data_IF_611233982566
#
_entry.id   IF_611233982566
#
_cell.length_a   1.000
_cell.length_b   1.000
_cell.length_c   1.000
_cell.angle_alpha   90.00
_cell.angle_beta   90.00
_cell.angle_gamma   90.00
#
_symmetry.space_group_name_H-M   'P 1'
#
loop_
_entity.id
_entity.type
_entity.pdbx_description
1 polymer ?
#
# COMPACT_ATOMS: atom_id res chain seq x y z
N UNK A 1 24.54 -28.33 -23.62
CA UNK A 1 24.63 -27.05 -23.52
C UNK A 1 23.14 -26.49 -23.15
N UNK A 2 22.45 -27.04 -22.16
CA UNK A 2 20.90 -26.92 -22.16
C UNK A 2 20.51 -25.73 -21.60
N UNK A 3 19.05 -25.21 -22.12
CA UNK A 3 18.53 -24.01 -22.37
C UNK A 3 17.95 -23.87 -20.66
N UNK A 4 18.75 -23.27 -19.66
CA UNK A 4 18.44 -23.61 -18.11
C UNK A 4 18.71 -22.40 -17.43
N UNK A 5 19.90 -21.08 -18.33
CA UNK A 5 20.01 -19.85 -18.04
C UNK A 5 19.39 -18.93 -17.83
N UNK A 6 18.72 -18.54 -19.21
CA UNK A 6 18.13 -17.56 -19.10
C UNK A 6 17.09 -16.83 -18.70
N UNK A 7 16.69 -17.29 -17.28
CA UNK A 7 15.48 -16.07 -17.06
C UNK A 7 15.92 -15.63 -15.09
N UNK A 8 16.81 -15.17 -14.98
CA UNK A 8 16.97 -14.47 -14.00
C UNK A 8 17.38 -13.07 -14.32
N UNK A 9 16.02 -12.73 -14.82
CA UNK A 9 15.87 -10.99 -14.29
C UNK A 9 16.03 -10.66 -13.01
N UNK A 10 17.30 -10.54 -12.66
CA UNK A 10 17.69 -9.99 -11.29
C UNK A 10 16.52 -8.81 -10.81
N UNK A 11 15.29 -8.68 -9.97
CA UNK A 11 15.35 -7.78 -9.28
C UNK A 11 16.31 -7.14 -8.44
N UNK A 12 16.58 -6.30 -8.50
CA UNK A 12 17.79 -5.56 -7.71
C UNK A 12 18.00 -5.38 -6.30
N UNK A 13 16.81 -5.75 -6.01
CA UNK A 13 16.99 -6.21 -4.43
C UNK A 13 16.11 -7.16 -3.85
N UNK A 14 16.56 -7.72 -3.25
CA UNK A 14 15.74 -9.16 -2.56
C UNK A 14 15.83 -8.45 -1.09
N UNK A 15 14.00 -7.99 -0.89
CA UNK A 15 14.02 -7.26 0.65
C UNK A 15 12.59 -8.30 1.05
N UNK A 16 13.08 -8.23 2.34
CA UNK A 16 11.69 -9.35 2.55
C UNK A 16 10.40 -8.89 3.00
N UNK A 17 9.33 -9.95 1.72
CA UNK A 17 8.04 -9.59 1.34
C UNK A 17 7.40 -9.89 2.26
N UNK A 18 7.94 -10.57 3.56
CA UNK A 18 7.00 -11.02 4.53
C UNK A 18 6.72 -10.00 5.26
N UNK A 19 7.55 -9.45 5.50
CA UNK A 19 7.82 -8.13 6.42
C UNK A 19 7.07 -7.05 5.61
N UNK A 20 6.95 -6.93 4.58
CA UNK A 20 6.38 -5.78 3.82
C UNK A 20 4.49 -6.65 3.70
N UNK A 21 4.41 -7.35 3.25
CA UNK A 21 2.93 -7.71 3.48
C UNK A 21 2.21 -8.25 4.94
N UNK A 22 3.12 -8.07 5.86
CA UNK A 22 3.06 -7.82 7.11
C UNK A 22 1.86 -6.71 7.56
N UNK A 23 2.88 -5.74 7.17
CA UNK A 23 2.80 -3.82 7.34
C UNK A 23 1.73 -3.83 6.23
N UNK A 24 1.14 -3.86 4.99
CA UNK A 24 0.48 -4.11 4.71
C UNK A 24 -0.91 -4.34 4.78
N UNK A 25 -0.53 -5.68 5.50
CA UNK A 25 -2.02 -5.92 5.91
C UNK A 25 -2.60 -5.60 7.62
N UNK A 26 -1.21 -4.54 8.25
CA UNK A 26 -1.63 -3.79 8.93
C UNK A 26 -2.53 -1.93 8.80
N UNK A 27 -2.00 -1.74 7.69
CA UNK A 27 -2.61 -0.78 7.12
C UNK A 27 -3.99 -0.98 6.52
N UNK A 28 -4.35 -2.38 5.66
CA UNK A 28 -5.14 -2.66 4.93
C UNK A 28 -6.07 -2.92 6.18
N UNK A 29 -6.09 -3.65 7.29
CA UNK A 29 -6.92 -3.78 8.60
C UNK A 29 -7.49 -2.71 9.21
N UNK A 30 -6.57 -1.64 9.60
CA UNK A 30 -6.59 0.17 10.16
C UNK A 30 -7.83 0.86 8.98
N UNK A 31 -7.18 0.74 7.65
CA UNK A 31 -8.39 1.81 6.75
C UNK A 31 -9.26 0.83 6.65
N UNK A 32 -9.09 -0.26 6.57
CA UNK A 32 -11.05 -0.98 6.48
C UNK A 32 -11.63 -0.97 8.09
N UNK A 33 -11.13 -1.17 9.04
CA UNK A 33 -11.29 -0.81 10.18
C UNK A 33 -12.31 0.65 10.59
N UNK A 34 -11.55 1.90 9.72
CA UNK A 34 -11.71 3.09 9.76
C UNK A 34 -13.27 3.82 8.85
N UNK A 35 -13.00 2.75 7.47
CA UNK A 35 -14.42 2.81 6.64
C UNK A 35 -15.61 2.07 7.23
N UNK A 36 -15.06 1.04 7.91
CA UNK A 36 -16.21 0.02 8.41
C UNK A 36 -16.61 0.95 9.84
N UNK A 37 -16.31 1.82 10.45
CA UNK A 37 -16.52 1.91 11.69
C UNK A 37 -17.55 3.15 11.35
N UNK A 38 -17.16 4.02 10.29
CA UNK A 38 -17.59 5.10 9.89
C UNK A 38 -18.87 5.35 9.11
N UNK A 39 -18.86 4.08 8.29
CA UNK A 39 -20.12 3.66 7.60
C UNK A 39 -21.53 3.34 8.56
N UNK A 40 -20.87 2.25 9.64
CA UNK A 40 -21.58 1.66 10.70
C UNK A 40 -22.34 3.02 11.37
N UNK A 41 -21.33 3.87 12.04
CA UNK A 41 -21.94 5.29 12.68
C UNK A 41 -22.90 5.86 11.95
N UNK A 42 -22.31 6.18 10.61
CA UNK A 42 -23.47 7.06 9.61
C UNK A 42 -24.73 6.32 9.24
N UNK A 43 -24.63 5.14 9.10
CA UNK A 43 -25.47 4.20 8.79
C UNK A 43 -27.17 4.21 10.02
N UNK A 44 -26.40 4.17 11.38
CA UNK A 44 -26.80 3.89 13.18
C UNK A 44 -27.49 5.47 13.29
N UNK A 45 -26.88 6.44 12.80
CA UNK A 45 -27.12 8.07 13.02
C UNK A 45 -26.76 8.34 14.21
N UNK A 46 -25.02 7.91 14.06
CA UNK A 46 -23.94 8.08 15.25
C UNK A 46 -24.31 7.91 16.93
N UNK A 47 -24.89 6.59 17.09
CA UNK A 47 -25.37 5.85 18.37
C UNK A 47 -24.01 6.48 19.18
N UNK A 48 -24.77 6.76 20.74
CA UNK A 48 -23.63 6.96 21.58
C UNK A 48 -23.45 5.52 22.62
N UNK A 49 -22.33 5.17 22.27
CA UNK A 49 -22.35 4.24 23.27
C UNK A 49 -22.04 4.59 24.46
N UNK A 50 -22.86 4.27 25.67
CA UNK A 50 -22.52 5.09 27.03
C UNK A 50 -23.31 5.66 27.47
N UNK A 51 -24.16 5.74 28.70
CA UNK A 51 -25.23 6.15 29.64
C UNK A 51 -24.47 7.17 30.55
N UNK A 52 -25.26 8.27 30.07
CA UNK A 52 -25.33 9.14 31.40
C UNK A 52 -23.57 9.93 31.21
N UNK A 53 -22.90 9.81 32.24
CA UNK A 53 -21.32 10.62 32.04
C UNK A 53 -20.58 10.08 31.43
N UNK A 54 -20.78 8.75 30.98
CA UNK A 54 -19.93 8.12 30.75
C UNK A 54 -19.72 7.74 29.29
N UNK A 55 -19.01 8.13 28.13
CA UNK A 55 -18.84 7.54 26.88
C UNK A 55 -17.65 6.98 26.86
N UNK A 56 -17.75 5.26 26.42
CA UNK A 56 -16.73 5.08 25.69
C UNK A 56 -16.08 4.95 24.55
N UNK A 57 -15.26 5.65 24.53
CA UNK A 57 -14.91 6.03 22.80
C UNK A 57 -14.08 4.87 22.69
N UNK A 58 -14.52 4.71 21.40
CA UNK A 58 -13.62 3.64 20.56
C UNK A 58 -12.40 3.38 20.50
N UNK A 59 -11.39 4.89 21.13
CA UNK A 59 -9.94 5.18 21.22
C UNK A 59 -9.02 4.02 22.30
N UNK A 60 -10.37 3.81 23.24
CA UNK A 60 -9.82 2.93 24.08
C UNK A 60 -9.96 1.30 23.93
N UNK A 61 -10.69 1.12 23.36
CA UNK A 61 -10.34 -0.52 22.43
C UNK A 61 -9.84 -0.77 21.29
N UNK A 62 -9.50 0.56 20.81
CA UNK A 62 -8.12 0.67 20.00
C UNK A 62 -6.94 0.56 20.27
N UNK A 63 -6.47 1.34 21.42
CA UNK A 63 -5.66 1.16 22.08
C UNK A 63 -5.17 -0.13 23.00
N UNK A 64 -6.34 -0.57 23.38
CA UNK A 64 -6.55 -1.94 24.06
C UNK A 64 -5.85 -3.25 22.93
N UNK A 65 -6.45 -3.47 21.72
CA UNK A 65 -6.32 -4.11 20.99
C UNK A 65 -5.04 -3.93 20.71
N UNK A 66 -3.85 -2.64 20.26
CA UNK A 66 -2.99 -2.38 19.97
C UNK A 66 -1.80 -3.39 21.41
N UNK A 67 -2.16 -2.80 22.28
CA UNK A 67 -1.59 -3.15 23.58
C UNK A 67 -1.74 -5.08 23.28
N UNK A 68 -3.06 -5.27 22.75
CA UNK A 68 -3.11 -6.91 22.94
C UNK A 68 -2.03 -7.30 21.78
N UNK A 69 -1.91 -6.61 20.66
CA UNK A 69 -1.06 -7.10 19.54
C UNK A 69 0.18 -7.11 19.88
N UNK A 70 0.77 -6.13 20.94
CA UNK A 70 2.31 -5.76 21.45
C UNK A 70 2.32 -7.26 22.01
N UNK A 71 1.75 -7.71 22.88
CA UNK A 71 1.76 -8.92 24.23
C UNK A 71 1.87 -9.74 23.75
N UNK A 72 0.97 -9.85 22.46
CA UNK A 72 1.08 -11.21 21.97
C UNK A 72 2.33 -11.61 21.10
N UNK A 73 2.90 -10.26 20.21
CA UNK A 73 4.60 -10.48 19.57
C UNK A 73 5.34 -10.41 20.65
N UNK A 74 5.41 -10.40 22.30
CA UNK A 74 6.38 -10.41 22.67
C UNK A 74 6.22 -11.68 23.20
N UNK A 75 5.45 -12.16 23.89
CA UNK A 75 4.87 -13.91 24.50
C UNK A 75 4.87 -14.64 24.00
N UNK A 76 4.76 -14.52 22.20
CA UNK A 76 4.47 -15.75 21.74
C UNK A 76 5.41 -15.76 20.54
N UNK A 77 5.62 -17.17 19.68
CA UNK A 77 6.68 -17.64 19.06
C UNK A 77 5.48 -18.62 17.64
N UNK A 78 6.02 -18.07 16.37
CA UNK A 78 5.71 -17.89 15.38
C UNK A 78 4.95 -16.94 14.59
N UNK A 79 5.29 -17.55 12.97
CA UNK A 79 4.42 -16.70 11.76
C UNK A 79 3.25 -16.22 12.05
N UNK A 80 1.97 -17.18 12.38
CA UNK A 80 0.90 -17.03 12.40
C UNK A 80 0.14 -15.77 13.62
N UNK A 81 1.27 -16.25 15.00
CA UNK A 81 0.86 -14.88 15.82
C UNK A 81 1.32 -14.19 15.11
N UNK A 82 2.48 -13.58 15.02
CA UNK A 82 2.91 -12.30 14.14
C UNK A 82 1.82 -11.97 13.06
N UNK A 83 1.06 -12.52 12.18
CA UNK A 83 0.27 -12.44 11.43
C UNK A 83 -1.10 -11.78 11.97
N UNK A 84 -1.54 -13.36 13.19
CA UNK A 84 -2.82 -12.22 13.62
C UNK A 84 -3.05 -10.92 14.47
N UNK A 85 -1.50 -10.47 15.05
CA UNK A 85 -1.23 -9.83 15.98
C UNK A 85 -1.28 -8.37 15.16
N UNK A 86 -0.27 -8.31 13.59
CA UNK A 86 -0.78 -7.81 13.04
C UNK A 86 -1.79 -7.19 12.82
N UNK A 87 -2.91 -8.01 12.12
CA UNK A 87 -4.34 -7.60 11.96
C UNK A 87 -4.91 -6.96 13.16
N UNK A 88 -4.87 -7.85 14.20
CA UNK A 88 -5.65 -7.17 15.79
C UNK A 88 -5.04 -5.33 15.73
N UNK A 89 -3.81 -5.19 15.84
CA UNK A 89 -2.46 -4.32 16.05
C UNK A 89 -3.59 -3.25 14.85
N UNK A 90 -3.57 -3.64 13.34
CA UNK A 90 -4.05 -2.98 12.60
C UNK A 90 -5.92 -2.62 12.71
N UNK A 91 -6.62 -3.33 13.38
CA UNK A 91 -8.08 -2.89 14.06
C UNK A 91 -7.91 -2.05 14.79
N UNK A 92 -7.14 -2.43 15.80
CA UNK A 92 -6.76 -1.57 17.05
C UNK A 92 -6.13 0.31 16.49
N UNK A 93 -5.34 -0.16 15.39
CA UNK A 93 -4.78 1.18 15.05
C UNK A 93 -6.05 2.19 14.29
N UNK A 94 -6.74 1.33 14.13
CA UNK A 94 -7.93 2.16 12.78
C UNK A 94 -9.03 2.26 13.54
N UNK A 95 -9.38 2.07 15.17
CA UNK A 95 -10.25 2.30 15.59
C UNK A 95 -9.67 3.80 16.63
N UNK A 96 -8.69 3.63 17.17
CA UNK A 96 -7.98 4.85 17.37
C UNK A 96 -7.83 5.87 16.76
N UNK A 97 -7.51 5.53 15.16
CA UNK A 97 -7.59 6.75 14.30
C UNK A 97 -8.75 7.08 14.20
N UNK A 98 -9.15 6.46 14.34
CA UNK A 98 -11.00 6.98 13.95
C UNK A 98 -11.71 8.44 14.39
N UNK A 99 -11.44 8.07 15.98
CA UNK A 99 -11.70 9.56 17.05
C UNK A 99 -10.48 10.52 17.02
N UNK A 100 -9.27 10.57 16.02
CA UNK A 100 -8.57 11.66 15.74
C UNK A 100 -9.33 13.33 15.52
N UNK A 101 -10.45 13.66 15.21
CA UNK A 101 -11.11 14.50 15.11
C UNK A 101 -11.67 14.94 16.82
N UNK A 102 -11.81 13.82 17.64
CA UNK A 102 -12.38 14.45 19.01
C UNK A 102 -11.25 15.06 19.82
N UNK A 103 -9.80 14.94 19.67
CA UNK A 103 -8.58 14.99 19.67
C UNK A 103 -8.00 16.11 19.65
N UNK A 104 -7.70 16.57 18.16
CA UNK A 104 -7.44 17.27 17.51
C UNK A 104 -7.78 18.75 17.72
N UNK A 105 -9.28 19.11 17.61
CA UNK A 105 -9.78 20.34 18.10
C UNK A 105 -9.86 20.17 20.17
N UNK A 106 -9.49 21.48 20.77
CA UNK A 106 -9.74 22.01 21.93
C UNK A 106 -11.53 21.67 22.42
N UNK A 107 -12.43 22.00 21.38
CA UNK A 107 -13.75 21.60 21.57
C UNK A 107 -14.08 19.69 21.97
N UNK A 108 -13.05 19.23 21.53
CA UNK A 108 -13.75 17.52 20.86
C UNK A 108 -14.21 17.57 20.13
N UNK A 109 -14.76 18.11 18.85
CA UNK A 109 -15.34 18.08 17.99
C UNK A 109 -15.42 16.91 17.36
N UNK A 110 -16.11 15.89 17.11
CA UNK A 110 -16.00 14.36 16.22
C UNK A 110 -15.74 14.66 14.72
N UNK A 111 -16.67 16.09 14.12
CA UNK A 111 -16.96 16.53 12.59
C UNK A 111 -15.59 17.36 12.23
N UNK A 112 -14.89 17.16 13.00
CA UNK A 112 -13.91 18.25 12.49
C UNK A 112 -13.01 17.65 10.82
N UNK A 113 -13.58 19.12 10.68
CA UNK A 113 -13.43 18.91 8.63
C UNK A 113 -12.11 17.97 8.29
N UNK A 114 -10.94 18.54 9.19
CA UNK A 114 -9.88 18.19 8.76
C UNK A 114 -9.53 16.47 9.36
N UNK A 115 -10.14 15.66 9.60
CA UNK A 115 -9.79 14.31 10.35
C UNK A 115 -9.55 13.40 9.69
N UNK A 116 -10.25 13.69 8.20
CA UNK A 116 -10.37 12.32 7.24
C UNK A 116 -8.49 12.61 5.97
N UNK A 117 -8.26 14.53 6.05
CA UNK A 117 -7.53 14.38 5.76
C UNK A 117 -6.17 14.10 6.53
N UNK A 118 -6.08 14.12 7.97
CA UNK A 118 -5.12 13.56 8.98
C UNK A 118 -5.13 12.23 9.27
N UNK A 119 -6.02 11.53 8.85
CA UNK A 119 -6.44 9.98 8.77
C UNK A 119 -5.36 9.44 7.66
N UNK A 120 -5.61 10.03 6.25
CA UNK A 120 -5.26 9.82 4.88
C UNK A 120 -3.62 10.31 4.95
N UNK A 121 -3.42 11.15 5.39
CA UNK A 121 -1.71 11.92 5.57
C UNK A 121 -1.02 10.35 6.65
N UNK A 122 -1.61 10.13 7.37
CA UNK A 122 -1.00 9.26 8.76
C UNK A 122 -0.60 8.32 7.90
N UNK A 123 -2.03 7.13 6.96
CA UNK A 123 -2.11 5.96 6.22
C UNK A 123 -1.06 6.49 5.41
N UNK A 124 -0.65 6.81 4.50
CA UNK A 124 0.18 7.73 3.56
C UNK A 124 1.92 7.60 4.09
N UNK A 125 2.18 8.25 4.87
CA UNK A 125 3.15 8.41 5.66
C UNK A 125 3.93 6.91 6.68
N UNK A 126 2.89 6.12 7.07
CA UNK A 126 3.44 4.93 7.44
C UNK A 126 3.65 4.43 6.61
N UNK A 127 2.59 4.57 4.86
CA UNK A 127 3.27 3.54 4.00
C UNK A 127 4.54 3.62 3.10
N UNK A 128 4.96 4.79 3.10
CA UNK A 128 6.11 5.43 2.75
C UNK A 128 7.07 4.97 3.39
N UNK A 129 7.29 5.40 4.81
CA UNK A 129 8.15 5.40 6.04
C UNK A 129 8.61 3.55 5.89
N UNK A 130 7.79 3.15 5.99
CA UNK A 130 7.88 0.93 6.12
C UNK A 130 7.90 1.07 4.84
N UNK A 131 7.76 0.93 3.43
CA UNK A 131 8.61 0.98 2.17
C UNK A 131 9.46 1.75 2.47
N UNK A 132 10.26 2.53 2.49
CA UNK A 132 11.46 2.83 2.67
C UNK A 132 12.64 2.08 3.53
N UNK A 133 12.29 1.83 4.90
CA UNK A 133 12.59 1.21 5.97
C UNK A 133 12.69 -0.32 5.71
N UNK A 134 11.55 -0.90 4.54
CA UNK A 134 12.29 -2.26 4.17
C UNK A 134 13.05 -2.83 2.55
N UNK A 135 13.04 -1.67 1.85
CA UNK A 135 13.59 -1.40 1.05
C UNK A 135 15.27 -1.14 1.40
N UNK A 136 14.95 -0.22 2.12
CA UNK A 136 16.32 0.35 2.47
C UNK A 136 17.44 -0.82 3.31
N UNK A 137 16.74 -1.47 3.90
CA UNK A 137 17.72 -2.17 4.45
C UNK A 137 18.52 -3.73 4.22
N UNK A 138 17.95 -3.76 2.45
CA UNK A 138 18.23 -5.13 1.76
C UNK A 138 18.42 -6.57 2.26
N UNK A 139 18.91 -7.79 2.25
CA UNK A 139 18.96 -8.75 2.26
C UNK A 139 20.87 -9.15 2.50
N UNK A 140 20.88 -9.01 3.50
CA UNK A 140 22.19 -9.37 3.49
C UNK A 140 22.18 -10.93 4.27
N UNK A 141 23.45 -12.20 4.62
CA UNK A 141 23.54 -13.51 4.34
C UNK A 141 22.63 -13.34 5.84
N UNK A 142 22.90 -13.30 6.80
CA UNK A 142 22.57 -12.80 8.38
C UNK A 142 21.46 -12.90 8.16
N UNK A 143 20.63 -12.00 7.42
CA UNK A 143 19.41 -11.87 7.46
C UNK A 143 18.51 -12.95 6.51
N UNK A 144 19.00 -13.42 5.72
CA UNK A 144 18.69 -14.86 5.22
C UNK A 144 18.69 -15.89 5.88
N UNK A 145 19.81 -16.01 6.67
CA UNK A 145 20.10 -17.36 7.52
C UNK A 145 18.76 -17.03 8.88
N UNK A 146 18.67 -15.87 9.41
CA UNK A 146 17.53 -15.44 10.32
C UNK A 146 16.53 -15.79 9.35
N UNK A 147 15.78 -15.92 8.35
CA UNK A 147 14.77 -16.37 7.76
C UNK A 147 14.44 -17.62 7.79
N UNK A 148 15.94 -18.85 7.07
CA UNK A 148 15.57 -19.73 7.57
C UNK A 148 15.45 -20.58 8.98
N UNK A 149 15.71 -19.72 9.90
CA UNK A 149 16.30 -20.20 11.28
C UNK A 149 14.86 -20.18 11.53
N UNK A 150 14.07 -19.21 11.12
CA UNK A 150 12.60 -18.94 11.29
C UNK A 150 11.70 -19.49 11.07
N UNK A 151 11.80 -20.39 9.85
CA UNK A 151 11.08 -20.90 9.13
C UNK A 151 11.30 -22.48 9.89
N UNK A 152 12.54 -22.46 10.18
CA UNK A 152 12.67 -24.15 11.01
C UNK A 152 11.61 -24.42 12.25
N UNK A 153 11.16 -22.99 12.81
CA UNK A 153 10.65 -22.61 14.41
C UNK A 153 9.64 -22.36 13.72
N UNK A 154 9.33 -22.39 12.78
CA UNK A 154 7.67 -22.45 12.43
C UNK A 154 6.92 -23.58 11.62
N UNK A 155 8.14 -24.49 10.98
CA UNK A 155 7.90 -25.81 10.64
C UNK A 155 7.75 -26.86 12.23
N UNK A 156 8.51 -26.30 12.99
CA UNK A 156 8.51 -26.89 14.51
C UNK A 156 6.86 -27.04 15.17
N UNK A 157 6.40 -25.28 14.81
CA UNK A 157 5.53 -25.65 15.78
C UNK A 157 3.77 -25.66 14.72
N UNK A 158 4.11 -26.10 13.46
CA UNK A 158 2.76 -26.85 12.51
C UNK A 158 2.41 -25.91 11.97
N UNK A 159 3.30 -24.49 11.76
CA UNK A 159 2.71 -23.15 11.18
C UNK A 159 3.21 -23.25 9.55
N UNK A 160 4.52 -23.36 9.87
CA UNK A 160 5.15 -23.58 8.00
C UNK A 160 4.37 -24.03 6.87
N UNK A 161 4.02 -23.25 5.68
CA UNK A 161 3.06 -23.92 4.19
C UNK A 161 4.46 -24.25 3.43
N UNK A 162 3.92 -24.34 2.78
CA UNK A 162 4.61 -25.17 1.42
C UNK A 162 5.17 -23.90 0.50
N UNK A 163 4.68 -22.79 0.53
CA UNK A 163 4.71 -21.63 -0.18
C UNK A 163 5.86 -21.04 0.88
N UNK A 164 5.61 -20.46 1.88
CA UNK A 164 7.09 -20.42 3.06
C UNK A 164 7.96 -21.26 2.99
N UNK A 165 7.92 -22.75 2.98
CA UNK A 165 9.21 -23.60 3.15
C UNK A 165 9.74 -23.46 2.04
N UNK A 166 9.31 -23.24 0.75
CA UNK A 166 9.64 -23.40 -0.70
C UNK A 166 10.51 -22.04 -0.51
N UNK A 167 9.84 -21.09 -0.16
CA UNK A 167 10.70 -19.48 0.10
C UNK A 167 11.43 -19.42 0.90
N UNK A 168 11.51 -20.26 1.82
CA UNK A 168 12.56 -20.52 3.17
C UNK A 168 13.95 -20.91 2.73
N UNK A 169 13.81 -21.93 1.56
CA UNK A 169 14.91 -22.61 0.74
C UNK A 169 16.00 -21.97 0.15
N UNK A 170 15.35 -21.50 -0.89
CA UNK A 170 15.51 -20.33 -1.62
C UNK A 170 15.78 -19.27 -1.12
N UNK A 171 16.05 -18.56 -0.28
CA UNK A 171 16.45 -17.40 0.69
C UNK A 171 17.87 -18.38 0.94
N UNK A 172 17.72 -19.76 1.48
CA UNK A 172 19.07 -20.10 2.28
C UNK A 172 19.70 -20.66 0.64
N UNK A 173 19.54 -20.55 -0.14
CA UNK A 173 20.16 -20.90 -1.35
C UNK A 173 20.70 -19.64 -1.83
N UNK A 174 20.53 -18.70 -1.76
CA UNK A 174 20.52 -17.71 -1.84
C UNK A 174 22.46 -16.93 -0.99
N UNK A 175 22.49 -17.62 0.14
CA UNK A 175 23.88 -17.24 1.20
C UNK A 175 25.28 -17.58 0.66
N UNK A 176 25.80 -16.46 0.37
CA UNK A 176 27.34 -16.55 -0.40
C UNK A 176 28.39 -16.75 0.31
N UNK A 177 28.01 -15.96 1.75
CA UNK A 177 29.35 -16.56 3.09
C UNK A 177 29.69 -17.91 3.58
N UNK A 178 30.34 -18.30 2.46
CA UNK A 178 31.47 -19.60 3.48
C UNK A 178 31.41 -19.90 4.43
N UNK A 179 31.47 -18.97 5.30
CA UNK A 179 32.01 -19.23 6.82
C UNK A 179 29.96 -19.73 7.52
N UNK A 180 28.72 -19.29 6.67
CA UNK A 180 27.47 -19.52 7.06
C UNK A 180 27.00 -21.21 6.45
N UNK A 181 28.11 -21.51 5.74
CA UNK A 181 27.10 -22.99 5.18
C UNK A 181 27.06 -23.95 5.59
N UNK A 182 27.32 -24.26 6.43
CA UNK A 182 27.65 -25.46 7.78
C UNK A 182 26.11 -24.86 8.72
N UNK A 183 25.60 -23.87 8.97
CA UNK A 183 24.70 -23.48 9.66
C UNK A 183 23.54 -23.91 8.62
N UNK A 184 23.79 -23.09 7.24
CA UNK A 184 22.59 -23.40 6.56
C UNK A 184 22.36 -24.50 6.14
N UNK A 185 23.29 -25.74 6.01
CA UNK A 185 22.86 -27.07 5.89
C UNK A 185 22.09 -27.50 7.03
N UNK A 186 23.08 -27.06 8.08
CA UNK A 186 21.79 -27.77 9.38
C UNK A 186 20.56 -27.18 9.23
N UNK A 187 20.19 -26.09 9.00
CA UNK A 187 19.05 -25.83 8.96
C UNK A 187 18.16 -26.31 8.11
N UNK A 188 18.52 -26.38 6.58
CA UNK A 188 18.12 -27.14 5.52
C UNK A 188 18.09 -28.62 6.06
N UNK A 189 19.09 -29.28 6.57
CA UNK A 189 18.48 -30.38 6.97
C UNK A 189 17.41 -30.50 8.03
N UNK A 190 17.02 -29.64 9.10
CA UNK A 190 16.08 -29.60 9.78
C UNK A 190 14.60 -29.20 9.11
N UNK A 191 14.76 -28.51 8.30
CA UNK A 191 13.35 -28.03 7.10
C UNK A 191 12.89 -29.06 6.72
N UNK A 192 13.93 -30.63 5.90
CA UNK A 192 13.82 -31.70 5.43
C UNK A 192 13.22 -32.77 6.14
N UNK A 193 13.86 -32.43 7.57
CA UNK A 193 13.18 -33.91 8.35
C UNK A 193 12.00 -33.76 8.69
N UNK A 194 10.66 -32.95 7.80
CA UNK A 194 9.02 -33.16 7.98
C UNK A 194 8.51 -32.47 6.83
N UNK A 195 7.72 -33.23 7.15
CA UNK A 195 7.05 -32.90 5.35
C UNK A 195 6.09 -31.93 6.27
N UNK A 196 6.30 -30.17 5.44
CA UNK A 196 4.82 -28.97 5.48
C UNK A 196 4.05 -29.39 5.59
N UNK A 197 2.66 -29.14 6.06
CA UNK A 197 1.35 -29.30 5.96
C UNK A 197 0.82 -28.84 5.22
N UNK A 198 0.70 -29.86 4.10
CA UNK A 198 -0.38 -29.58 3.17
C UNK A 198 -1.92 -29.47 3.51
N UNK A 199 -1.97 -28.05 3.01
CA UNK A 199 -3.66 -27.39 2.82
C UNK A 199 -4.11 -26.45 4.14
N UNK A 200 -3.26 -26.16 4.68
CA UNK A 200 -4.09 -25.39 5.80
C UNK A 200 -4.54 -24.15 5.42
N UNK A 201 -5.66 -24.04 6.45
CA UNK A 201 -6.72 -22.45 6.26
C UNK A 201 -5.45 -21.21 5.53
N UNK A 202 -4.45 -20.81 6.24
CA UNK A 202 -3.43 -20.11 5.27
C UNK A 202 -3.00 -20.75 3.79
N UNK A 203 -2.99 -21.50 3.52
CA UNK A 203 -2.33 -22.09 2.08
C UNK A 203 -4.02 -21.96 0.76
N UNK A 204 -4.86 -21.67 1.31
CA UNK A 204 -6.59 -21.25 0.89
C UNK A 204 -6.44 -19.76 0.77
N UNK A 205 -6.30 -19.38 1.22
CA UNK A 205 -6.04 -18.11 1.76
C UNK A 205 -5.43 -17.20 0.61
N UNK A 206 -4.11 -17.92 0.75
CA UNK A 206 -2.69 -17.38 0.08
C UNK A 206 -3.10 -17.85 -1.25
N UNK A 207 -3.89 -18.97 -1.48
CA UNK A 207 -3.99 -19.64 -2.88
C UNK A 207 -5.44 -18.10 -3.78
N UNK A 208 -6.25 -18.14 -3.07
CA UNK A 208 -7.06 -17.32 -3.05
C UNK A 208 -6.37 -15.85 -3.44
N UNK A 209 -5.95 -15.18 -2.46
CA UNK A 209 -5.16 -13.67 -3.05
C UNK A 209 -4.62 -13.93 -3.98
N UNK A 210 -3.66 -14.86 -4.45
CA UNK A 210 -2.91 -15.14 -5.38
C UNK A 210 -4.01 -15.00 -6.67
N UNK A 211 -4.86 -15.57 -6.68
CA UNK A 211 -5.88 -15.82 -8.05
C UNK A 211 -6.38 -14.80 -7.96
N UNK A 212 -7.61 -13.90 -6.91
CA UNK A 212 -7.57 -12.69 -6.77
C UNK A 212 -6.53 -11.16 -7.66
N UNK A 213 -5.43 -11.46 -7.23
CA UNK A 213 -4.22 -10.65 -7.63
C UNK A 213 -3.52 -10.89 -9.18
N UNK A 214 -3.67 -12.35 -9.55
CA UNK A 214 -3.76 -12.54 -10.98
C UNK A 214 -4.86 -12.00 -11.78
N UNK A 215 -6.02 -12.37 -11.61
CA UNK A 215 -6.61 -11.60 -11.99
C UNK A 215 -7.08 -10.40 -12.45
N UNK A 216 -6.76 -9.73 -11.05
CA UNK A 216 -6.67 -8.20 -11.08
C UNK A 216 -5.79 -7.49 -12.00
N UNK A 217 -4.70 -8.23 -12.21
CA UNK A 217 -3.30 -7.83 -13.26
C UNK A 217 -3.65 -7.61 -14.18
N UNK A 218 -4.43 -9.24 -14.75
CA UNK A 218 -4.95 -9.41 -16.15
C UNK A 218 -5.96 -8.51 -16.90
N UNK A 219 -6.99 -7.84 -15.66
CA UNK A 219 -7.69 -7.08 -15.78
C UNK A 219 -7.33 -5.70 -16.23
N UNK A 220 -5.82 -5.42 -15.16
CA UNK A 220 -5.34 -4.66 -15.35
C UNK A 220 -4.24 -3.75 -16.46
N UNK A 221 -4.15 -5.35 -17.15
CA UNK A 221 -3.06 -5.64 -18.28
C UNK A 221 -4.07 -5.25 -19.79
N UNK A 222 -5.10 -5.26 -19.59
CA UNK A 222 -5.99 -5.29 -20.50
C UNK A 222 -6.42 -4.11 -21.45
N UNK A 223 -6.63 -4.58 -22.46
CA UNK A 223 -6.03 -3.08 -23.68
C UNK A 223 -6.72 -2.18 -23.71
N UNK A 224 -8.48 -2.22 -23.14
CA UNK A 224 -9.54 -1.43 -23.17
C UNK A 224 -9.91 -0.82 -22.24
N UNK A 225 -8.69 -1.24 -20.67
CA UNK A 225 -8.78 -0.56 -19.34
C UNK A 225 -7.88 0.32 -19.11
N UNK A 226 -6.52 0.11 -20.64
CA UNK A 226 -5.61 0.78 -20.41
C UNK A 226 -5.59 2.15 -21.51
N UNK A 227 -6.91 1.55 -22.50
CA UNK A 227 -7.55 2.84 -23.54
C UNK A 227 -8.19 3.68 -22.48
N UNK A 228 -9.11 3.24 -21.58
CA UNK A 228 -9.78 3.66 -20.70
C UNK A 228 -8.76 4.77 -19.98
N UNK A 229 -8.07 4.57 -19.32
CA UNK A 229 -6.96 5.26 -18.50
C UNK A 229 -6.55 6.20 -19.19
N UNK A 230 -6.20 5.68 -20.13
CA UNK A 230 -5.55 6.99 -21.46
C UNK A 230 -6.38 8.15 -21.39
N UNK A 231 -7.58 7.28 -21.72
CA UNK A 231 -8.59 8.57 -22.72
C UNK A 231 -8.92 9.55 -21.29
N UNK A 232 -9.53 8.78 -19.69
CA UNK A 232 -9.85 9.48 -19.24
C UNK A 232 -8.30 10.48 -18.61
N UNK A 233 -6.82 10.44 -18.98
CA UNK A 233 -6.08 11.51 -18.61
C UNK A 233 -6.48 12.67 -19.81
N UNK A 234 -6.55 12.33 -21.27
CA UNK A 234 -6.74 13.19 -22.23
C UNK A 234 -8.18 13.83 -21.33
N UNK A 235 -9.02 13.94 -21.07
CA UNK A 235 -10.02 14.13 -21.17
C UNK A 235 -9.82 15.41 -19.46
N UNK A 236 -8.74 14.95 -18.96
CA UNK A 236 -8.07 15.89 -17.33
C UNK A 236 -7.61 16.44 -18.57
N UNK A 237 -6.56 16.49 -19.01
CA UNK A 237 -5.62 17.50 -20.31
C UNK A 237 -6.62 18.31 -20.57
N UNK A 238 -7.75 18.16 -21.12
CA UNK A 238 -8.53 19.09 -21.71
C UNK A 238 -8.97 19.69 -20.82
N UNK A 239 -9.63 19.22 -19.78
CA UNK A 239 -10.57 20.17 -18.42
C UNK A 239 -9.48 21.32 -17.99
N UNK A 240 -8.38 20.62 -17.62
CA UNK A 240 -7.29 21.61 -17.07
C UNK A 240 -6.72 23.23 -18.15
N UNK A 241 -6.48 22.57 -19.41
CA UNK A 241 -6.87 23.79 -20.40
C UNK A 241 -8.00 24.69 -20.22
N UNK A 242 -8.94 23.70 -20.52
CA UNK A 242 -10.27 24.83 -20.28
C UNK A 242 -10.04 25.77 -19.06
N UNK A 243 -9.91 25.12 -17.61
CA UNK A 243 -9.96 25.98 -17.04
C UNK A 243 -8.88 26.91 -16.47
N UNK A 244 -7.55 26.62 -16.99
CA UNK A 244 -6.82 27.85 -17.57
C UNK A 244 -7.12 28.71 -18.43
N UNK A 245 -7.42 28.59 -19.23
CA UNK A 245 -8.45 29.48 -20.46
C UNK A 245 -9.80 30.15 -19.64
N UNK A 246 -10.46 29.74 -19.07
CA UNK A 246 -11.39 30.54 -17.89
C UNK A 246 -10.85 31.17 -17.54
N UNK A 247 -9.95 31.18 -16.78
CA UNK A 247 -9.20 31.73 -15.51
C UNK A 247 -8.49 33.10 -16.64
N UNK A 248 -8.05 33.02 -17.56
CA UNK A 248 -7.61 34.20 -17.80
C UNK A 248 -8.68 35.32 -18.60
N UNK A 249 -9.28 34.73 -18.70
CA UNK A 249 -10.55 35.36 -19.58
C UNK A 249 -11.46 35.58 -18.94
N UNK A 250 -12.17 35.55 -17.75
CA UNK A 250 -12.83 35.96 -16.50
C UNK A 250 -11.60 36.49 -15.43
N UNK A 251 -10.92 37.11 -16.09
CA UNK A 251 -10.21 38.19 -15.03
C UNK A 251 -10.24 37.88 -13.47
N UNK A 252 -10.29 36.15 -13.42
CA UNK A 252 -10.46 35.74 -11.91
C UNK A 252 -8.85 35.32 -11.37
N UNK A 253 -8.66 36.05 -10.95
CA UNK A 253 -7.31 36.01 -10.03
C UNK A 253 -7.55 35.48 -8.69
N UNK A 254 -7.47 33.64 -8.49
CA UNK A 254 -8.03 33.22 -7.35
C UNK A 254 -6.45 33.84 -6.72
N UNK A 255 -6.97 35.11 -5.80
CA UNK A 255 -6.25 34.95 -4.60
C UNK A 255 -6.70 33.96 -3.34
N UNK A 256 -4.79 33.85 -3.06
CA UNK A 256 -4.57 32.38 -2.07
C UNK A 256 -4.83 33.80 -0.32
N UNK A 257 -5.90 32.79 0.19
CA UNK A 257 -6.40 33.44 1.03
C UNK A 257 -5.10 33.09 2.18
N UNK A 258 -4.29 32.11 2.09
CA UNK A 258 -3.71 31.81 2.99
C UNK A 258 -2.81 30.35 2.19
N UNK A 259 -1.95 30.21 3.29
CA UNK A 259 -0.04 29.38 3.04
C UNK A 259 -0.70 27.80 2.35
N UNK A 260 -2.13 27.41 2.91
CA UNK A 260 -2.39 26.18 2.12
C UNK A 260 -2.89 26.14 1.05
N UNK A 261 -4.03 27.29 0.24
CA UNK A 261 -4.44 27.59 -0.33
C UNK A 261 -3.04 27.73 -2.03
N UNK A 262 -2.42 28.65 -1.31
CA UNK A 262 -0.58 28.32 -2.32
C UNK A 262 -0.41 27.09 -2.38
N UNK A 263 -0.43 26.46 -1.68
CA UNK A 263 -0.20 24.99 -1.82
C UNK A 263 -0.12 23.81 -2.77
N UNK A 264 -2.25 24.28 -2.51
CA UNK A 264 -3.04 23.59 -3.27
C UNK A 264 -2.92 24.06 -4.63
N UNK A 265 -3.18 25.43 -5.13
CA UNK A 265 -2.68 25.83 -6.29
C UNK A 265 -1.96 25.61 -7.04
N UNK A 266 -0.24 25.60 -6.60
CA UNK A 266 0.58 25.05 -7.05
C UNK A 266 0.44 24.06 -7.25
N UNK A 267 0.51 22.89 -6.49
CA UNK A 267 -0.14 21.60 -6.83
C UNK A 267 -0.60 20.98 -7.85
N UNK A 268 -1.98 21.81 -8.06
CA UNK A 268 -3.04 21.73 -9.30
C UNK A 268 -2.51 21.85 -10.05
N UNK A 269 -1.90 23.52 -10.60
CA UNK A 269 -0.99 23.57 -11.77
C UNK A 269 0.25 22.87 -11.93
N UNK A 270 1.16 22.27 -11.02
CA UNK A 270 1.88 21.65 -11.47
C UNK A 270 1.50 20.25 -11.89
N UNK A 271 0.32 19.38 -11.58
CA UNK A 271 -0.29 18.61 -11.75
C UNK A 271 -1.07 18.95 -13.20
N UNK A 272 -1.36 19.39 -13.23
CA UNK A 272 -2.03 20.11 -14.77
C UNK A 272 -1.20 19.99 -16.01
N UNK A 273 0.37 20.74 -15.58
CA UNK A 273 1.10 20.56 -16.88
C UNK A 273 1.78 19.36 -17.14
N UNK A 274 2.05 18.72 -15.99
CA UNK A 274 2.50 17.28 -15.98
C UNK A 274 1.66 16.08 -16.84
N UNK A 275 -0.22 16.30 -16.73
CA UNK A 275 -0.83 15.46 -17.36
C UNK A 275 -0.82 16.11 -18.76
N UNK A 276 -0.91 17.37 -18.91
CA UNK A 276 -1.24 18.07 -20.47
C UNK A 276 0.57 17.47 -21.13
N UNK A 277 1.63 17.80 -20.34
CA UNK A 277 2.72 17.04 -21.23
C UNK A 277 3.06 15.84 -21.35
N UNK A 278 2.46 15.38 -20.28
CA UNK A 278 2.31 13.53 -20.48
C UNK A 278 1.52 12.93 -21.61
N UNK A 279 0.42 13.89 -21.59
CA UNK A 279 -0.82 13.72 -23.61
C UNK A 279 -0.11 13.94 -24.58
N UNK A 280 0.71 15.20 -24.44
CA UNK A 280 1.63 15.77 -25.78
C UNK A 280 2.54 14.93 -25.93
N UNK A 281 3.17 14.25 -25.05
CA UNK A 281 4.57 13.17 -25.73
C UNK A 281 3.58 11.92 -26.17
N UNK A 282 2.06 11.21 -25.13
CA UNK A 282 1.57 10.47 -25.84
C UNK A 282 1.67 10.53 -27.32
N UNK A 283 0.99 11.47 -27.92
CA UNK A 283 0.91 11.73 -29.50
C UNK A 283 2.21 11.76 -30.17
N UNK A 284 2.99 12.29 -29.68
CA UNK A 284 4.67 12.60 -30.17
C UNK A 284 5.45 11.34 -30.09
N UNK A 285 5.25 10.11 -29.57
CA UNK A 285 6.03 8.84 -30.40
C UNK A 285 6.92 8.43 -28.49
N UNK A 286 7.18 9.16 -27.65
CA UNK A 286 7.75 8.75 -26.65
C UNK A 286 7.14 7.93 -25.79
N UNK A 287 7.21 6.82 -25.88
CA UNK A 287 5.34 6.28 -24.80
C UNK A 287 5.84 6.19 -23.35
N UNK A 288 6.81 5.78 -23.46
CA UNK A 288 7.50 5.26 -21.99
C UNK A 288 7.84 6.96 -20.99
N UNK A 289 8.15 7.87 -21.87
CA UNK A 289 8.23 9.21 -21.19
C UNK A 289 6.65 9.33 -20.90
N UNK A 290 6.22 9.31 -21.71
CA UNK A 290 4.54 9.72 -20.90
C UNK A 290 3.98 9.64 -20.80
N UNK A 291 4.04 7.96 -20.24
CA UNK A 291 3.38 7.44 -19.05
C UNK A 291 4.06 7.70 -17.41
N UNK A 292 5.46 8.05 -17.42
CA UNK A 292 5.89 8.10 -16.47
C UNK A 292 5.45 9.74 -16.31
N UNK A 293 5.57 10.42 -16.71
CA UNK A 293 4.66 11.97 -16.55
C UNK A 293 3.32 11.94 -16.31
N UNK A 294 2.33 11.40 -16.88
CA UNK A 294 1.17 10.70 -16.20
C UNK A 294 0.95 9.99 -15.04
N UNK A 295 2.17 9.17 -14.63
CA UNK A 295 1.99 8.81 -13.42
C UNK A 295 2.49 9.39 -11.94
N UNK A 296 3.94 10.49 -12.64
CA UNK A 296 4.07 11.28 -11.59
C UNK A 296 2.81 12.62 -11.25
N UNK A 297 2.24 12.97 -12.51
CA UNK A 297 1.16 13.80 -11.65
C UNK A 297 -0.21 12.81 -11.05
N UNK A 298 -0.29 11.70 -11.50
CA UNK A 298 -1.01 11.36 -10.40
C UNK A 298 -0.35 11.10 -8.67
N UNK A 299 0.66 10.84 -8.63
CA UNK A 299 1.87 10.83 -7.52
C UNK A 299 1.61 12.31 -6.56
N UNK A 300 1.64 13.31 -7.17
CA UNK A 300 1.09 14.64 -6.73
C UNK A 300 0.21 14.91 -6.64
N UNK A 301 -0.64 14.91 -7.33
CA UNK A 301 -2.20 14.85 -7.00
C UNK A 301 -2.47 13.86 -5.46
N UNK A 302 -2.08 13.07 -5.47
CA UNK A 302 -2.57 11.97 -4.58
C UNK A 302 -2.10 12.34 -3.15
N UNK A 303 -0.64 13.00 -3.60
CA UNK A 303 0.38 13.35 -2.15
C UNK A 303 -0.75 14.60 -1.20
N UNK A 304 -0.77 15.70 -2.47
CA UNK A 304 -1.16 17.04 -2.11
C UNK A 304 -2.55 17.43 -2.58
N UNK A 305 -2.76 17.02 -3.27
CA UNK A 305 -4.75 17.63 -3.67
C UNK A 305 -5.37 16.98 -3.10
N UNK A 306 -5.39 15.44 -2.73
CA UNK A 306 -6.29 14.50 -2.33
C UNK A 306 -6.12 15.04 -0.48
N UNK A 307 -5.11 15.32 -0.32
CA UNK A 307 -5.85 15.78 1.17
C UNK A 307 -6.38 16.96 1.27
N UNK A 308 -6.35 18.19 0.60
CA UNK A 308 -7.63 18.99 0.27
C UNK A 308 -8.67 18.54 -0.02
N UNK A 309 -9.09 17.67 -0.95
CA UNK A 309 -9.99 17.00 -1.03
C UNK A 309 -10.68 15.91 -0.34
N UNK A 310 -9.99 15.89 0.95
CA UNK A 310 -10.75 14.81 1.93
C UNK A 310 -10.89 15.81 2.81
N UNK A 311 -10.28 17.11 3.42
CA UNK A 311 -10.57 18.14 4.01
C UNK A 311 -11.93 18.68 3.31
N UNK A 312 -12.23 18.94 2.45
CA UNK A 312 -13.41 19.47 1.79
C UNK A 312 -14.39 18.24 1.96
N UNK A 313 -14.13 17.43 1.08
CA UNK A 313 -15.68 16.54 1.21
C UNK A 313 -15.47 15.37 1.07
N UNK A 314 -14.70 15.14 2.52
CA UNK A 314 -14.77 14.11 3.17
C UNK A 314 -14.54 12.37 2.32
N UNK A 315 -15.87 12.01 2.71
CA UNK A 315 -16.35 10.73 2.18
C UNK A 315 -16.39 10.69 0.73
N UNK A 316 -17.38 12.12 0.07
CA UNK A 316 -16.92 12.53 -1.09
C UNK A 316 -15.80 12.30 -2.41
N UNK A 317 -14.72 12.52 -1.68
CA UNK A 317 -13.29 12.18 -2.17
C UNK A 317 -13.00 10.87 -2.31
N UNK A 318 -13.24 9.98 -2.06
CA UNK A 318 -13.30 8.57 -1.71
C UNK A 318 -13.31 7.97 -3.01
N UNK A 319 -14.12 8.70 -3.90
CA UNK A 319 -14.42 7.90 -5.06
C UNK A 319 -13.43 8.00 -6.11
N UNK A 320 -12.75 9.62 -5.88
CA UNK A 320 -11.73 10.09 -6.98
C UNK A 320 -10.57 9.38 -6.47
N UNK A 321 -10.09 8.96 -5.03
CA UNK A 321 -9.01 8.26 -4.55
C UNK A 321 -9.11 7.20 -5.50
N UNK A 322 -10.25 6.23 -5.11
CA UNK A 322 -10.23 4.92 -5.85
C UNK A 322 -10.22 4.84 -7.20
N UNK A 323 -10.47 6.09 -8.29
CA UNK A 323 -10.01 6.02 -9.48
C UNK A 323 -8.73 6.27 -10.00
N UNK A 324 -8.40 7.23 -8.89
CA UNK A 324 -6.50 7.60 -8.92
C UNK A 324 -5.96 6.49 -8.76
N UNK A 325 -5.99 5.62 -7.93
CA UNK A 325 -5.02 4.28 -7.45
C UNK A 325 -5.58 3.34 -8.58
N UNK A 326 -7.05 3.58 -9.00
CA UNK A 326 -6.66 2.38 -10.08
C UNK A 326 -5.78 2.98 -11.76
N UNK A 327 -6.07 3.96 -12.13
CA UNK A 327 -5.18 4.93 -12.87
C UNK A 327 -4.26 4.53 -12.50
N UNK A 328 -3.60 4.52 -11.47
CA UNK A 328 -1.86 4.58 -11.06
C UNK A 328 -1.59 3.05 -11.49
N UNK A 329 -2.31 2.26 -10.56
CA UNK A 329 -1.65 0.90 -10.77
C UNK A 329 -2.02 -0.02 -11.99
N UNK A 330 -2.69 0.75 -13.22
CA UNK A 330 -2.84 0.48 -14.44
C UNK A 330 -1.52 1.14 -15.20
N UNK A 331 -1.38 2.17 -14.82
CA UNK A 331 0.19 3.05 -15.22
C UNK A 331 1.45 2.21 -15.10
N UNK A 332 1.09 1.90 -13.51
CA UNK A 332 2.68 1.20 -13.25
C UNK A 332 2.77 -0.34 -13.91
N UNK A 333 1.62 -1.10 -14.21
CA UNK A 333 1.51 -2.10 -14.94
C UNK A 333 1.98 -1.85 -16.03
N UNK A 334 1.80 -1.09 -16.95
CA UNK A 334 2.23 -0.61 -18.50
C UNK A 334 3.17 -0.35 -18.72
N UNK A 335 3.78 0.74 -17.68
CA UNK A 335 5.48 1.01 -17.57
C UNK A 335 6.24 -0.03 -17.24
N UNK A 336 6.14 -1.04 -16.55
CA UNK A 336 6.75 -2.25 -16.07
C UNK A 336 6.82 -2.90 -17.49
N UNK A 337 5.49 -3.04 -18.18
CA UNK A 337 5.37 -4.00 -19.59
C UNK A 337 6.74 -3.34 -20.59
N UNK A 338 6.15 -2.28 -20.79
CA UNK A 338 6.79 -1.50 -21.93
C UNK A 338 8.44 -1.45 -21.62
N UNK A 339 9.02 -1.55 -20.30
CA UNK A 339 10.63 -1.26 -20.00
C UNK A 339 11.08 -2.98 -20.26
N UNK A 340 9.95 -4.30 -19.51
CA UNK A 340 10.23 -5.58 -20.59
C UNK A 340 10.86 -5.31 -21.87
N UNK A 341 9.88 -5.28 -22.76
CA UNK A 341 9.65 -5.12 -23.77
C UNK A 341 11.08 -4.19 -24.49
N UNK A 342 11.15 -3.21 -24.11
CA UNK A 342 12.50 -2.12 -24.34
C UNK A 342 13.66 -2.90 -23.97
N UNK A 343 14.28 -3.96 -23.10
CA UNK A 343 15.28 -4.49 -22.41
C UNK A 343 15.29 -5.85 -23.18
N UNK A 344 14.53 -6.55 -24.19
CA UNK A 344 14.95 -7.81 -25.32
C UNK A 344 15.41 -6.94 -26.42
N UNK A 345 16.99 -7.53 -26.41
CA UNK A 345 17.37 -7.21 -27.50
C UNK A 345 16.40 -7.63 -29.32
N UNK A 346 16.82 -6.53 -29.98
CA UNK A 346 16.24 -6.51 -31.11
C UNK A 346 16.66 -7.56 -32.15
#
# INVERSE_FOLDING_TARGET
MTTKDRNALTLPHSYDRAALARFELFLFAGIATVLITRAYLAATGYPQIGGGALHIAHVLWGGLLMAVAIVATAITEGSRTRDLATLVGGIGFGLFIDEVGKFVTADVDYFYQPAIAIMYVVFVLFYLAAREVVIRRGMNDRHRLAIGARALSDLALGQLDEIQYNHALRVLDGVEDRSLTDLVDSIKAGLHSQTPPTGGIESKITRGRNAFFHRAEELLRHRVVRRLVLTLFVLQALLAIVQVIYALVSENVVEADDVSDLVVQISTVATGVLVVLGVWFLFRGPYLRALRLLRASLIVSLLVTQVYLFTQDQFGALFGFAVSLFMLATLRIAIRSEEAAAALPQ
#
